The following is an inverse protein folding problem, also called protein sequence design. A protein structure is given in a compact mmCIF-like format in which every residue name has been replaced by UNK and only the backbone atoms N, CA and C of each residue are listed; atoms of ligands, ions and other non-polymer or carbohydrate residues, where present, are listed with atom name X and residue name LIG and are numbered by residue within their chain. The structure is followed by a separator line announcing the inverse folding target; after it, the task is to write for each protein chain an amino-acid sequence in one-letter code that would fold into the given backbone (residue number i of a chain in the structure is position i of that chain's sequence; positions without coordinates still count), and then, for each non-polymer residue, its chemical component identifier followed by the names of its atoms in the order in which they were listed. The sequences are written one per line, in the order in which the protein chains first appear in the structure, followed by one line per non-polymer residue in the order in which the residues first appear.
data_IF_569672839478
#
_entry.id   IF_569672839478
#
_cell.length_a   1.000
_cell.length_b   1.000
_cell.length_c   1.000
_cell.angle_alpha   90.00
_cell.angle_beta   90.00
_cell.angle_gamma   90.00
#
_symmetry.space_group_name_H-M   'P 1'
#
loop_
_entity.id
_entity.type
_entity.pdbx_description
1 polymer ?
#
# COMPACT_ATOMS: atom_id res chain seq x y z
N UNK A 1 22.60 29.89 0.97
CA UNK A 1 23.31 28.36 0.96
C UNK A 1 22.41 27.72 2.66
N UNK A 2 23.94 28.44 3.49
CA UNK A 2 23.70 28.21 4.93
C UNK A 2 22.63 28.36 5.86
N UNK A 3 22.03 29.45 5.26
CA UNK A 3 20.78 29.69 6.72
C UNK A 3 19.59 29.05 5.97
N UNK A 4 19.29 28.67 4.56
CA UNK A 4 18.82 27.07 4.41
C UNK A 4 18.86 25.90 4.97
N UNK A 5 19.58 25.29 5.25
CA UNK A 5 20.35 24.23 5.75
C UNK A 5 20.17 24.23 7.63
N UNK A 6 20.54 25.71 7.80
CA UNK A 6 20.23 26.17 9.40
C UNK A 6 18.29 26.07 9.32
N UNK A 7 17.76 26.25 8.56
CA UNK A 7 16.14 26.47 8.79
C UNK A 7 15.50 24.79 8.77
N UNK A 8 16.25 23.97 8.22
CA UNK A 8 15.81 22.93 7.91
C UNK A 8 16.46 22.04 9.00
N UNK A 9 17.36 22.24 8.91
CA UNK A 9 17.87 21.92 10.86
C UNK A 9 17.00 22.13 11.86
N UNK A 10 16.62 23.28 12.31
CA UNK A 10 15.56 23.57 13.12
C UNK A 10 14.21 23.28 12.90
N UNK A 11 14.08 23.18 11.83
CA UNK A 11 13.01 22.82 11.70
C UNK A 11 12.49 21.16 11.80
N UNK A 12 13.60 20.19 11.43
CA UNK A 12 13.72 18.88 11.72
C UNK A 12 13.60 18.72 13.36
N UNK A 13 14.07 19.66 13.82
CA UNK A 13 13.78 19.46 15.73
C UNK A 13 12.55 19.41 16.12
N UNK A 14 11.66 20.35 15.37
CA UNK A 14 10.55 20.74 15.73
C UNK A 14 9.25 19.38 15.17
N UNK A 15 9.73 19.18 14.28
CA UNK A 15 9.07 17.75 14.08
C UNK A 15 8.85 16.17 14.96
N UNK A 16 10.48 16.08 15.03
CA UNK A 16 10.89 15.36 16.19
C UNK A 16 9.88 15.16 17.28
N UNK A 17 9.76 16.49 17.88
CA UNK A 17 9.44 16.62 18.90
C UNK A 17 7.55 16.47 19.07
N UNK A 18 6.90 17.27 17.56
CA UNK A 18 5.82 16.69 17.63
C UNK A 18 5.58 15.28 17.65
N UNK A 19 6.31 14.66 16.93
CA UNK A 19 6.39 13.08 16.66
C UNK A 19 6.65 12.19 18.35
N UNK A 20 7.13 12.98 19.46
CA UNK A 20 7.22 12.83 20.86
C UNK A 20 8.42 11.78 20.79
N UNK A 21 9.45 12.16 19.58
CA UNK A 21 10.50 11.30 19.23
C UNK A 21 10.42 9.95 18.99
N UNK A 22 8.79 9.15 18.94
CA UNK A 22 8.67 7.76 18.17
C UNK A 22 8.76 8.41 16.72
N UNK A 23 10.08 7.73 16.15
CA UNK A 23 10.48 7.16 15.20
C UNK A 23 9.86 5.89 14.34
N UNK A 24 9.64 4.82 15.47
CA UNK A 24 9.24 3.77 14.67
C UNK A 24 8.05 3.85 14.33
N UNK A 25 7.65 3.88 13.23
CA UNK A 25 6.27 3.15 12.10
C UNK A 25 6.50 2.32 11.19
N UNK A 26 5.85 1.17 10.97
CA UNK A 26 5.68 0.03 10.17
C UNK A 26 5.59 0.32 8.66
N UNK A 27 7.10 0.27 7.71
CA UNK A 27 6.52 0.45 6.74
C UNK A 27 5.63 -0.12 5.62
N UNK A 28 4.99 -0.01 5.07
CA UNK A 28 4.10 -0.33 4.00
C UNK A 28 4.60 -1.23 3.06
N UNK A 29 5.81 -0.65 2.10
CA UNK A 29 6.75 -1.56 1.55
C UNK A 29 7.41 -2.79 2.29
N UNK A 30 7.62 -2.65 3.41
CA UNK A 30 8.12 -3.71 4.14
C UNK A 30 7.95 -5.00 4.09
N UNK A 31 5.98 -4.96 4.33
CA UNK A 31 5.21 -5.75 4.14
C UNK A 31 4.57 -6.23 2.96
N UNK A 32 4.94 -5.26 1.72
CA UNK A 32 4.64 -5.51 0.76
C UNK A 32 5.57 -6.70 -0.51
N UNK A 33 6.64 -6.19 -0.46
CA UNK A 33 7.57 -7.05 -0.20
C UNK A 33 7.69 -8.74 -0.40
N UNK A 34 6.95 -8.92 1.08
CA UNK A 34 7.02 -9.85 1.94
C UNK A 34 5.91 -10.75 1.24
N UNK A 35 4.38 -10.39 0.78
CA UNK A 35 3.48 -10.74 0.99
C UNK A 35 3.74 -11.48 -1.23
N UNK A 36 4.49 -10.01 -1.58
CA UNK A 36 4.73 -10.38 -2.89
C UNK A 36 5.60 -11.60 -3.19
N UNK A 37 6.31 -11.97 -2.44
CA UNK A 37 7.05 -13.00 -2.48
C UNK A 37 6.57 -14.50 -2.12
N UNK A 38 5.79 -14.37 -0.97
CA UNK A 38 4.72 -15.51 -0.95
C UNK A 38 3.23 -15.51 -1.56
N UNK A 39 2.93 -14.36 -2.39
CA UNK A 39 2.24 -14.63 -3.99
C UNK A 39 2.94 -15.36 -5.20
N UNK A 40 4.20 -14.97 -5.12
CA UNK A 40 5.35 -15.14 -6.11
C UNK A 40 5.24 -16.88 -6.14
N UNK A 41 5.11 -17.24 -5.01
CA UNK A 41 5.50 -18.44 -4.85
C UNK A 41 4.17 -19.48 -5.14
N UNK A 42 2.74 -18.91 -4.85
CA UNK A 42 1.69 -19.07 -5.34
C UNK A 42 1.36 -19.13 -7.35
N UNK A 43 2.05 -18.20 -7.64
CA UNK A 43 1.44 -17.84 -8.91
C UNK A 43 2.85 -16.70 -9.93
N UNK A 44 3.63 -18.19 -9.85
CA UNK A 44 5.17 -18.35 -10.48
C UNK A 44 4.99 -17.81 -12.11
N UNK A 45 4.15 -18.04 -12.89
CA UNK A 45 3.92 -17.73 -14.36
C UNK A 45 3.34 -16.55 -14.32
N UNK A 46 2.40 -16.10 -13.93
CA UNK A 46 2.28 -14.69 -13.74
C UNK A 46 3.29 -13.64 -12.86
N UNK A 47 4.24 -13.81 -12.14
CA UNK A 47 4.88 -13.24 -11.92
C UNK A 47 6.12 -12.72 -13.27
N UNK A 48 6.23 -13.84 -13.76
CA UNK A 48 6.97 -14.24 -15.01
C UNK A 48 6.68 -13.61 -15.92
N UNK A 49 5.48 -13.11 -16.48
CA UNK A 49 4.37 -12.19 -17.40
C UNK A 49 4.36 -11.44 -17.23
N UNK A 50 4.00 -10.47 -15.90
CA UNK A 50 3.60 -8.99 -15.82
C UNK A 50 3.90 -8.84 -14.50
N UNK A 51 4.69 -7.16 -14.76
CA UNK A 51 5.29 -6.96 -13.85
C UNK A 51 4.49 -6.18 -12.34
N UNK A 52 4.14 -7.06 -11.75
CA UNK A 52 2.95 -7.59 -10.73
C UNK A 52 3.72 -6.41 -9.24
N UNK A 53 5.29 -7.02 -9.14
CA UNK A 53 5.74 -6.51 -8.19
C UNK A 53 6.18 -4.55 -8.38
N UNK A 54 6.66 -4.40 -9.69
CA UNK A 54 6.49 -3.20 -10.00
C UNK A 54 5.56 -1.83 -10.10
N UNK A 55 4.24 -2.80 -10.31
CA UNK A 55 3.24 -2.07 -10.50
C UNK A 55 2.54 -1.74 -9.21
N UNK A 56 2.81 -2.86 -8.15
CA UNK A 56 2.43 -2.69 -6.59
C UNK A 56 3.13 -1.80 -6.22
N UNK A 57 4.12 -1.78 -6.03
CA UNK A 57 5.36 -0.67 -5.70
C UNK A 57 4.99 0.81 -6.41
N UNK A 58 4.94 0.89 -7.07
CA UNK A 58 4.04 2.30 -8.19
C UNK A 58 2.84 2.69 -7.09
N UNK A 59 2.03 1.83 -7.42
CA UNK A 59 0.81 2.28 -7.17
C UNK A 59 0.71 2.34 -5.43
N UNK A 60 1.59 1.54 -4.34
CA UNK A 60 1.62 1.97 -3.16
C UNK A 60 2.52 3.42 -3.11
N UNK A 61 3.39 4.01 -3.77
CA UNK A 61 4.05 5.35 -3.71
C UNK A 61 3.27 6.61 -3.94
N UNK A 62 2.13 6.40 -5.25
CA UNK A 62 1.55 6.99 -5.64
C UNK A 62 -0.14 7.09 -3.75
N UNK A 63 -0.16 5.80 -3.31
CA UNK A 63 -0.84 6.22 -2.22
C UNK A 63 -0.26 7.32 -0.96
N UNK A 64 0.99 7.86 -1.00
CA UNK A 64 1.82 8.44 -0.20
C UNK A 64 1.16 9.89 -0.81
N UNK A 65 0.41 9.89 -2.15
CA UNK A 65 0.19 11.15 -2.52
C UNK A 65 -1.24 12.60 -1.85
N UNK A 66 -1.91 10.99 -0.54
CA UNK A 66 -3.18 11.12 0.03
C UNK A 66 -2.26 10.72 1.47
N UNK A 67 -2.07 11.60 2.53
CA UNK A 67 -1.35 11.21 3.82
C UNK A 67 -2.36 10.12 4.37
N UNK A 68 -3.59 10.90 4.37
CA UNK A 68 -4.82 10.65 5.15
C UNK A 68 -5.17 9.05 4.95
N UNK A 69 -4.92 8.93 3.85
CA UNK A 69 -5.02 6.97 3.07
C UNK A 69 -4.08 6.83 4.02
N UNK A 70 -2.77 6.90 4.34
CA UNK A 70 -2.03 5.92 4.21
C UNK A 70 -1.65 5.62 6.16
N UNK A 71 -2.20 6.97 6.69
CA UNK A 71 -2.09 6.98 8.48
C UNK A 71 -3.96 6.61 8.89
N UNK A 72 -5.07 6.31 7.71
CA UNK A 72 -6.02 5.80 8.16
C UNK A 72 -5.98 4.44 8.56
N UNK A 73 -4.65 3.82 7.41
CA UNK A 73 -4.71 2.35 7.59
C UNK A 73 -3.85 1.52 8.14
N UNK A 74 -3.44 0.38 8.41
CA UNK A 74 -2.76 -0.09 8.90
C UNK A 74 -1.97 -0.47 7.52
N UNK A 75 -0.28 -0.61 7.80
CA UNK A 75 0.63 -0.91 6.75
C UNK A 75 0.11 -2.39 5.98
N UNK A 76 -0.48 -3.15 6.68
CA UNK A 76 -0.74 -4.51 6.45
C UNK A 76 -1.82 -4.61 5.63
N UNK A 77 -2.77 -3.84 5.82
CA UNK A 77 -3.86 -3.21 4.88
C UNK A 77 -4.18 -2.89 4.21
N UNK A 78 -2.73 -1.78 3.50
CA UNK A 78 -2.93 -1.11 2.37
C UNK A 78 -1.74 -1.97 1.56
N UNK A 79 -1.21 -2.75 2.20
CA UNK A 79 -0.23 -3.44 1.33
C UNK A 79 -0.93 -4.27 0.35
N UNK A 80 -1.70 -5.29 0.86
CA UNK A 80 -2.86 -5.99 1.06
C UNK A 80 -3.63 -5.39 -0.56
N UNK A 81 -4.88 -4.52 -0.15
CA UNK A 81 -5.69 -3.64 -1.06
C UNK A 81 -4.85 -3.12 -2.19
N UNK A 82 -3.35 -2.87 -2.16
CA UNK A 82 -2.73 -2.35 -3.52
C UNK A 82 -2.24 -3.37 -4.44
N UNK A 83 -2.16 -4.77 -3.68
CA UNK A 83 -1.89 -5.80 -4.39
C UNK A 83 -3.31 -6.19 -5.17
N UNK A 84 -4.07 -6.31 -4.22
CA UNK A 84 -5.30 -6.46 -4.74
C UNK A 84 -6.11 -5.95 -5.81
N UNK A 85 -5.85 -4.16 -6.04
CA UNK A 85 -6.41 -3.83 -7.09
C UNK A 85 -4.89 -3.91 -8.24
N UNK A 86 -3.68 -4.07 -8.14
CA UNK A 86 -3.22 -4.39 -9.07
C UNK A 86 -3.68 -5.65 -9.80
N UNK A 87 -3.81 -6.52 -8.85
CA UNK A 87 -4.10 -7.92 -9.55
C UNK A 87 -5.42 -8.12 -10.46
N UNK A 88 -6.82 -7.21 -10.16
CA UNK A 88 -7.58 -7.01 -10.67
C UNK A 88 -7.59 -6.09 -11.51
N UNK A 89 -6.35 -4.81 -11.47
CA UNK A 89 -6.34 -3.95 -12.87
C UNK A 89 -5.70 -4.70 -13.95
N UNK A 90 -4.82 -5.94 -14.05
CA UNK A 90 -4.40 -6.46 -14.74
C UNK A 90 -5.11 -7.54 -15.20
N UNK A 91 -6.12 -8.63 -14.75
CA UNK A 91 -7.10 -9.42 -14.78
C UNK A 91 -6.59 -10.59 -14.80
N UNK A 92 -5.76 -10.39 -13.35
CA UNK A 92 -5.25 -11.58 -12.76
C UNK A 92 -5.40 -12.72 -11.49
N UNK A 93 -6.42 -13.33 -11.61
CA UNK A 93 -6.74 -13.95 -10.26
C UNK A 93 -5.66 -14.93 -9.40
N UNK A 94 -5.93 -14.76 -8.35
CA UNK A 94 -4.68 -15.69 -7.25
C UNK A 94 -5.58 -17.03 -7.49
N UNK A 95 -4.44 -17.59 -7.46
CA UNK A 95 -5.23 -19.72 -7.17
C UNK A 95 -5.65 -20.08 -6.42
N UNK A 96 -6.60 -20.97 -6.22
CA UNK A 96 -7.21 -21.99 -5.25
C UNK A 96 -7.83 -21.42 -4.11
N UNK A 97 -7.68 -19.53 -3.47
CA UNK A 97 -8.56 -19.21 -2.73
C UNK A 97 -9.30 -17.93 -3.18
N UNK A 98 -10.24 -17.74 -3.04
CA UNK A 98 -11.55 -16.30 -3.35
C UNK A 98 -10.76 -15.18 -2.35
N UNK A 99 -10.23 -15.77 -1.36
CA UNK A 99 -9.45 -14.73 -0.17
C UNK A 99 -8.28 -15.42 0.65
N UNK A 100 -7.73 -15.31 -0.60
CA UNK A 100 -6.47 -15.15 -0.38
C UNK A 100 -5.85 -14.32 0.31
N UNK A 101 -6.45 -12.61 0.30
CA UNK A 101 -5.36 -12.17 1.90
C UNK A 101 -6.24 -12.31 2.90
N UNK A 102 -6.89 -12.82 3.35
CA UNK A 102 -7.25 -13.76 4.58
C UNK A 102 -5.65 -14.69 5.68
N UNK A 103 -5.61 -15.32 4.14
CA UNK A 103 -4.52 -15.89 4.35
C UNK A 103 -2.90 -15.27 4.68
N UNK A 104 -2.52 -14.19 4.33
CA UNK A 104 -2.00 -13.09 4.70
C UNK A 104 -1.60 -12.62 5.59
N UNK A 105 -2.84 -12.11 6.04
CA UNK A 105 -3.29 -11.84 7.32
C UNK A 105 -4.99 -12.12 7.66
N UNK A 106 -5.02 -12.58 8.95
CA UNK A 106 -5.94 -13.02 9.21
C UNK A 106 -7.27 -11.76 9.59
N UNK A 107 -6.47 -10.46 10.26
CA UNK A 107 -7.59 -9.43 10.42
C UNK A 107 -8.03 -8.76 9.11
N UNK A 108 -8.10 -9.15 7.60
CA UNK A 108 -8.70 -8.84 6.55
C UNK A 108 -9.55 -9.26 5.97
N UNK A 109 -11.04 -8.87 6.11
CA UNK A 109 -11.93 -8.75 5.42
C UNK A 109 -12.21 -8.53 4.44
N UNK A 110 -13.24 -8.74 3.73
CA UNK A 110 -13.36 -8.22 2.38
C UNK A 110 -13.88 -6.81 2.41
N UNK A 111 -14.96 -6.54 3.43
CA UNK A 111 -15.65 -5.32 3.68
C UNK A 111 -14.28 -4.27 3.77
N UNK A 112 -13.27 -4.83 4.47
CA UNK A 112 -12.09 -3.95 4.98
C UNK A 112 -11.00 -3.63 3.49
N UNK A 113 -10.93 -4.59 2.34
CA UNK A 113 -10.07 -4.53 1.21
C UNK A 113 -10.93 -3.85 0.32
N UNK A 114 -12.26 -4.03 0.10
CA UNK A 114 -12.89 -2.99 -0.50
C UNK A 114 -13.31 -1.75 -0.32
N UNK A 115 -13.33 -1.30 1.20
CA UNK A 115 -13.14 0.04 1.39
C UNK A 115 -12.01 0.79 0.79
N UNK A 116 -10.70 -0.02 1.18
CA UNK A 116 -9.45 0.82 1.03
C UNK A 116 -9.17 0.80 -0.38
N UNK A 117 -9.44 -0.23 -1.53
CA UNK A 117 -9.56 -0.41 -2.87
C UNK A 117 -10.30 0.78 -3.67
N UNK A 118 -11.50 1.29 -2.38
CA UNK A 118 -12.35 2.48 -3.32
C UNK A 118 -11.83 3.58 -2.97
N UNK A 119 -11.13 3.92 -1.31
CA UNK A 119 -10.39 5.14 -1.30
C UNK A 119 -9.29 4.94 -1.98
N UNK A 120 -8.58 4.31 -2.27
CA UNK A 120 -7.31 4.20 -3.47
C UNK A 120 -7.63 4.99 -4.46
N UNK A 121 -8.68 4.22 -5.12
CA UNK A 121 -9.44 4.42 -6.53
C UNK A 121 -10.04 6.04 -6.63
N UNK A 122 -10.55 6.45 -5.77
CA UNK A 122 -11.35 7.88 -5.64
C UNK A 122 -10.47 8.80 -5.03
N UNK A 123 -9.79 8.29 -4.35
CA UNK A 123 -8.58 9.75 -3.41
C UNK A 123 -7.76 9.72 -4.33
N UNK A 124 -7.00 8.92 -4.61
CA UNK A 124 -5.08 9.07 -5.19
C UNK A 124 -5.72 8.77 -7.18
N UNK A 125 -6.45 8.52 -7.25
CA UNK A 125 -6.34 8.51 -8.76
C UNK A 125 -7.25 8.97 -9.36
N UNK A 126 -8.80 9.81 -8.58
CA UNK A 126 -9.68 10.62 -8.71
C UNK A 126 -10.63 9.88 -10.22
N UNK A 127 -10.92 8.83 -9.89
CA UNK A 127 -11.86 7.71 -10.53
C UNK A 127 -12.97 7.82 -9.70
N UNK A 128 -14.18 7.85 -10.75
CA UNK A 128 -15.50 7.61 -9.83
C UNK A 128 -15.55 6.01 -10.47
N UNK A 129 -16.09 5.75 -9.29
CA UNK A 129 -16.53 3.65 -9.49
C UNK A 129 -17.89 3.91 -9.87
N UNK A 130 -18.16 3.32 -11.14
CA UNK A 130 -19.82 3.30 -11.40
C UNK A 130 -20.31 1.98 -10.51
N UNK A 131 -21.29 2.73 -10.15
CA UNK A 131 -22.01 1.90 -9.28
C UNK A 131 -23.13 1.12 -10.31
N UNK A 132 -23.02 0.06 -10.15
CA UNK A 132 -23.59 -0.92 -11.19
C UNK A 132 -25.26 -1.40 -10.26
#
# INVERSE_FOLDING_TARGET
MYEVRKGVSELTFVILRELNFDLTFGHPFDLLAIYLDILRSWMPEEFAKYPIADSCNAMLRDCYTEPDLVLSHSSTSLAIAVISLVLKGIDVDVPHSHDWFEVLHKSMTEQRLRKIETEIICDVYGLELRKE
#
